data_IF_252324409512
#
_entry.id   IF_252324409512
#
_cell.length_a   1.000
_cell.length_b   1.000
_cell.length_c   1.000
_cell.angle_alpha   90.00
_cell.angle_beta   90.00
_cell.angle_gamma   90.00
#
_symmetry.space_group_name_H-M   'P 1'
#
loop_
_entity.id
_entity.type
_entity.pdbx_description
1 polymer ?
#
# COMPACT_ATOMS: atom_id res chain seq x y z
N UNK A 1 -4.66 11.05 8.54
CA UNK A 1 -4.61 10.11 9.52
C UNK A 1 -5.06 9.44 9.51
N UNK A 2 -5.00 7.90 10.15
CA UNK A 2 -5.56 6.86 10.44
C UNK A 2 -5.23 5.75 11.35
N UNK A 3 -5.96 4.53 11.39
CA UNK A 3 -5.70 3.17 12.36
C UNK A 3 -5.07 1.88 11.32
N UNK A 4 -3.65 1.50 12.04
CA UNK A 4 -3.41 0.06 11.60
C UNK A 4 -4.61 -0.77 11.98
N UNK A 5 -5.21 -1.50 10.64
CA UNK A 5 -6.04 -2.36 11.58
C UNK A 5 -4.94 -4.06 11.52
N UNK A 6 -4.22 -4.35 10.51
CA UNK A 6 -3.20 -5.68 10.27
C UNK A 6 -2.34 -5.21 9.81
N UNK A 7 -1.39 -6.12 10.23
CA UNK A 7 0.41 -6.22 9.30
C UNK A 7 0.01 -7.53 8.64
N UNK A 8 0.39 -7.66 7.32
CA UNK A 8 0.71 -8.79 6.64
C UNK A 8 1.67 -9.70 7.98
N UNK A 9 1.03 -10.74 8.36
CA UNK A 9 1.94 -12.02 8.78
C UNK A 9 2.54 -13.01 7.52
N UNK A 10 2.25 -12.72 6.61
CA UNK A 10 2.80 -13.87 5.39
C UNK A 10 4.27 -13.49 5.03
N UNK A 11 4.84 -11.95 4.92
CA UNK A 11 6.10 -11.56 4.78
C UNK A 11 7.29 -11.91 5.66
N UNK A 12 6.61 -11.88 6.99
CA UNK A 12 7.70 -12.65 8.02
C UNK A 12 8.31 -14.14 8.23
N UNK A 13 7.82 -15.04 6.47
CA UNK A 13 8.25 -16.26 6.20
C UNK A 13 8.63 -15.94 4.97
N UNK A 14 7.97 -15.04 3.91
CA UNK A 14 7.78 -15.22 2.73
C UNK A 14 8.30 -13.53 2.41
N UNK A 15 9.27 -12.51 2.51
CA UNK A 15 9.33 -10.90 2.26
C UNK A 15 9.60 -10.70 0.87
N UNK A 16 9.98 -11.97 0.54
CA UNK A 16 10.31 -11.38 -1.33
C UNK A 16 8.56 -11.28 -2.15
N UNK A 17 7.59 -11.99 -1.09
CA UNK A 17 6.30 -11.24 -2.15
C UNK A 17 5.81 -9.91 -2.31
N UNK A 18 7.09 -8.98 -0.94
CA UNK A 18 6.84 -7.77 -1.91
C UNK A 18 7.55 -7.36 -3.12
N UNK A 19 8.48 -8.00 -3.97
CA UNK A 19 8.72 -8.01 -4.68
C UNK A 19 8.02 -8.70 -6.06
N UNK A 20 8.00 -9.97 -5.86
CA UNK A 20 6.86 -10.72 -6.78
C UNK A 20 5.71 -11.10 -6.71
N UNK A 21 4.88 -10.10 -5.87
CA UNK A 21 3.37 -9.83 -5.87
C UNK A 21 3.26 -8.69 -5.45
N UNK A 22 3.41 -7.35 -5.35
CA UNK A 22 3.40 -6.60 -4.66
C UNK A 22 2.21 -5.65 -4.45
N UNK A 23 0.96 -6.19 -5.40
CA UNK A 23 -0.55 -5.93 -5.47
C UNK A 23 -1.05 -6.67 -5.07
N UNK A 24 -0.62 -8.02 -5.07
CA UNK A 24 -1.19 -9.62 -4.51
C UNK A 24 -1.09 -9.88 -2.95
N UNK A 25 -0.37 -11.06 -2.93
CA UNK A 25 -0.45 -11.11 -1.61
C UNK A 25 1.33 -10.42 -0.76
N UNK A 26 1.75 -9.70 -1.18
CA UNK A 26 2.75 -8.60 -0.97
C UNK A 26 2.14 -7.30 -0.11
N UNK A 27 1.18 -7.43 0.01
CA UNK A 27 0.49 -6.04 0.56
C UNK A 27 1.35 -5.89 2.11
N UNK A 28 1.64 -4.80 2.74
CA UNK A 28 2.40 -4.70 3.96
C UNK A 28 1.71 -4.62 5.01
N UNK A 29 0.50 -3.25 4.95
CA UNK A 29 -0.46 -3.05 5.97
C UNK A 29 -1.93 -2.98 5.81
N UNK A 30 -2.65 -2.76 6.52
CA UNK A 30 -4.29 -2.73 6.39
C UNK A 30 -4.54 -1.22 7.18
N UNK A 31 -5.12 -0.33 6.70
CA UNK A 31 -5.73 0.68 7.95
C UNK A 31 -6.87 1.43 7.66
N UNK A 32 -7.33 1.75 8.37
CA UNK A 32 -8.64 2.78 8.46
C UNK A 32 -7.98 4.27 8.25
N UNK A 33 -8.66 4.56 7.27
CA UNK A 33 -8.30 6.20 7.06
C UNK A 33 -9.92 7.16 7.96
N UNK A 34 -9.56 8.05 8.91
CA UNK A 34 -10.72 8.77 9.29
C UNK A 34 -11.39 9.84 8.23
N UNK A 35 -10.14 10.30 7.68
CA UNK A 35 -10.74 11.56 6.57
C UNK A 35 -10.22 10.98 4.79
N UNK A 36 -11.07 11.47 4.27
CA UNK A 36 -11.28 11.24 3.20
C UNK A 36 -10.46 12.44 2.00
N UNK A 37 -10.59 13.44 2.48
CA UNK A 37 -9.12 14.37 2.21
C UNK A 37 -7.96 14.20 2.29
N UNK A 38 -7.15 12.92 3.10
CA UNK A 38 -6.09 12.47 3.18
C UNK A 38 -6.00 11.64 1.88
N UNK A 39 -6.73 11.33 1.18
CA UNK A 39 -6.90 10.78 -0.68
C UNK A 39 -6.59 11.77 -1.29
N UNK A 40 -6.82 13.06 -1.32
CA UNK A 40 -6.71 14.63 -1.86
C UNK A 40 -5.17 15.03 -2.64
N UNK A 41 -4.29 14.31 -1.53
CA UNK A 41 -3.45 15.00 -1.99
C UNK A 41 -2.25 13.73 -2.76
N UNK A 42 -2.83 12.22 -2.83
CA UNK A 42 -2.24 11.05 -3.56
C UNK A 42 -2.20 11.26 -5.03
N UNK A 43 -0.94 10.50 -5.47
CA UNK A 43 -1.05 10.76 -6.92
C UNK A 43 -1.95 9.42 -7.68
N UNK A 44 -2.87 9.78 -8.78
CA UNK A 44 -3.04 8.95 -9.70
C UNK A 44 -2.16 7.69 -10.10
N UNK A 45 -2.20 6.64 -10.90
CA UNK A 45 -1.73 5.83 -11.40
C UNK A 45 -1.25 6.48 -12.85
N UNK A 46 -1.86 7.44 -13.66
CA UNK A 46 -1.08 7.87 -14.26
C UNK A 46 -0.49 9.10 -14.35
N UNK A 47 -0.27 10.41 -12.77
CA UNK A 47 0.42 10.97 -12.23
C UNK A 47 1.79 10.09 -11.92
N UNK A 48 1.60 9.00 -10.87
CA UNK A 48 2.52 8.32 -10.77
C UNK A 48 3.48 7.50 -11.87
N UNK A 49 2.73 7.23 -12.90
CA UNK A 49 3.71 6.56 -14.41
C UNK A 49 4.50 7.94 -14.82
N UNK A 50 4.12 9.16 -15.13
CA UNK A 50 4.69 10.38 -15.51
C UNK A 50 5.63 10.59 -14.95
N UNK A 51 5.92 10.30 -13.66
CA UNK A 51 6.98 10.58 -12.66
C UNK A 51 8.13 9.51 -12.82
N UNK A 52 8.07 8.48 -12.70
CA UNK A 52 8.78 7.15 -12.96
C UNK A 52 8.90 6.21 -13.86
N UNK A 53 7.61 6.06 -14.86
CA UNK A 53 8.70 5.92 -16.27
C UNK A 53 9.15 6.48 -17.30
#
# INVERSE_FOLDING_TARGET
GGTINEVNPALEANPELVNSDPYGEGWMIKMTVNNPADYDGLMDSKAYNALVG
#
